data_IF_413875629627
#
_entry.id   IF_413875629627
#
_cell.length_a   1.000
_cell.length_b   1.000
_cell.length_c   1.000
_cell.angle_alpha   90.00
_cell.angle_beta   90.00
_cell.angle_gamma   90.00
#
_symmetry.space_group_name_H-M   'P 1'
#
loop_
_entity.id
_entity.type
_entity.pdbx_description
1 polymer ?
#
# COMPACT_ATOMS: atom_id res chain seq x y z
N UNK A 1 13.35 -3.69 13.00
CA UNK A 1 11.93 -2.74 12.50
C UNK A 1 12.75 -1.38 11.67
N UNK A 2 13.27 -0.39 12.63
CA UNK A 2 14.38 0.57 11.91
C UNK A 2 15.17 0.58 10.74
N UNK A 3 15.62 -0.27 10.74
CA UNK A 3 16.82 -1.11 9.92
C UNK A 3 16.22 -1.49 8.71
N UNK A 4 15.30 -1.87 8.21
CA UNK A 4 14.59 -2.34 7.41
C UNK A 4 13.60 -0.97 6.82
N UNK A 5 13.06 0.11 7.23
CA UNK A 5 12.56 1.17 7.15
C UNK A 5 13.34 1.59 6.32
N UNK A 6 14.98 2.13 6.48
CA UNK A 6 15.81 2.97 6.02
C UNK A 6 16.96 2.12 5.68
N UNK A 7 16.39 0.90 5.00
CA UNK A 7 17.21 0.22 4.26
C UNK A 7 17.61 0.35 2.91
N UNK A 8 18.49 0.94 2.81
CA UNK A 8 19.51 1.49 1.46
C UNK A 8 19.35 1.15 0.24
N UNK A 9 19.23 -0.44 -0.03
CA UNK A 9 18.76 -0.79 -1.05
C UNK A 9 17.62 -0.09 -1.78
N UNK A 10 16.61 -0.26 -0.58
CA UNK A 10 15.31 -0.04 -0.93
C UNK A 10 14.94 1.55 -0.99
N UNK A 11 15.64 2.49 -0.66
CA UNK A 11 15.69 3.64 -0.46
C UNK A 11 16.46 3.83 -1.67
N UNK A 12 17.46 3.31 -2.03
CA UNK A 12 17.97 3.56 -3.48
C UNK A 12 17.39 3.21 -4.73
N UNK A 13 16.06 2.26 -4.46
CA UNK A 13 15.14 1.82 -5.48
C UNK A 13 13.98 2.82 -5.76
N UNK A 14 14.06 3.16 -4.78
CA UNK A 14 12.46 4.46 -4.90
C UNK A 14 13.59 5.90 -5.64
N UNK A 15 14.91 5.77 -5.28
CA UNK A 15 15.15 7.16 -5.91
C UNK A 15 15.90 7.29 -7.41
N UNK A 16 15.79 5.47 -8.04
CA UNK A 16 15.66 5.43 -9.01
C UNK A 16 14.73 5.40 -9.91
N UNK A 17 13.64 5.15 -9.28
CA UNK A 17 12.10 5.66 -9.72
C UNK A 17 11.81 7.42 -9.09
N UNK A 18 12.93 8.13 -9.17
CA UNK A 18 12.79 9.61 -9.10
C UNK A 18 12.29 10.07 -7.82
N UNK A 19 12.10 9.09 -6.72
CA UNK A 19 11.63 9.37 -5.75
C UNK A 19 12.89 9.48 -4.49
N UNK A 20 13.68 10.86 -3.68
CA UNK A 20 14.57 10.59 -3.88
C UNK A 20 14.41 11.19 -2.07
N UNK A 21 13.10 11.86 -1.98
CA UNK A 21 13.02 12.26 -0.34
C UNK A 21 11.67 11.69 -0.01
N UNK A 22 11.23 10.24 0.06
CA UNK A 22 10.62 9.61 0.93
C UNK A 22 10.08 9.75 2.52
N UNK A 23 9.02 9.93 2.49
CA UNK A 23 8.49 9.55 4.36
C UNK A 23 7.69 8.60 4.39
N UNK A 24 8.45 7.71 5.04
CA UNK A 24 7.82 7.12 5.98
C UNK A 24 6.58 7.03 6.64
N UNK A 25 4.98 6.36 6.17
CA UNK A 25 4.22 6.76 7.00
C UNK A 25 4.06 5.29 7.78
N UNK A 26 3.69 4.13 7.63
CA UNK A 26 3.35 3.10 8.64
C UNK A 26 3.73 1.70 8.04
N UNK A 27 4.13 0.31 8.73
CA UNK A 27 4.26 -1.06 8.22
C UNK A 27 3.21 -1.89 8.92
N UNK A 28 2.95 -3.28 8.48
CA UNK A 28 2.70 -4.03 8.65
C UNK A 28 3.07 -5.47 8.66
N UNK A 29 2.98 -6.22 9.31
CA UNK A 29 3.35 -7.65 8.98
C UNK A 29 1.77 -8.68 8.41
N UNK A 30 2.17 -9.25 7.22
CA UNK A 30 0.69 -9.46 6.77
C UNK A 30 1.40 -10.86 6.77
N UNK A 31 0.25 -11.47 7.27
CA UNK A 31 0.71 -13.21 7.32
C UNK A 31 -0.27 -14.23 6.96
N UNK A 32 -0.30 -15.00 6.07
CA UNK A 32 -1.32 -15.94 5.29
C UNK A 32 -1.15 -16.81 6.09
N UNK A 33 -1.72 -17.65 6.61
CA UNK A 33 -1.76 -18.63 7.46
C UNK A 33 -2.00 -20.00 6.60
N UNK A 34 -1.37 -21.14 6.58
CA UNK A 34 -2.07 -22.73 5.67
C UNK A 34 -3.39 -22.07 5.42
N UNK A 35 -3.83 -22.98 4.46
CA UNK A 35 -5.54 -23.07 3.89
C UNK A 35 -6.13 -21.65 4.19
N UNK A 36 -5.63 -20.18 4.39
CA UNK A 36 -6.11 -19.20 4.40
C UNK A 36 -6.91 -18.94 3.04
N UNK A 37 -7.76 -17.45 3.09
CA UNK A 37 -8.61 -16.99 2.11
C UNK A 37 -7.65 -16.39 1.14
N UNK A 38 -8.34 -15.89 0.34
CA UNK A 38 -7.76 -14.99 -0.55
C UNK A 38 -8.11 -13.17 -0.01
N UNK A 39 -7.03 -12.38 -0.52
CA UNK A 39 -7.23 -11.22 -0.17
C UNK A 39 -8.28 -10.54 -1.05
N UNK A 40 -9.37 -9.52 -0.50
CA UNK A 40 -9.77 -8.75 -1.48
C UNK A 40 -9.15 -8.03 -2.38
N UNK A 41 -9.70 -7.61 -3.89
CA UNK A 41 -9.34 -6.56 -4.75
C UNK A 41 -9.49 -4.81 -3.80
N UNK A 42 -8.56 -4.36 -3.26
CA UNK A 42 -8.44 -2.46 -3.35
C UNK A 42 -7.52 -1.89 -3.11
N UNK A 43 -7.26 -1.05 -2.98
CA UNK A 43 -6.11 0.02 -3.23
C UNK A 43 -6.23 0.85 -1.67
N UNK A 44 -4.83 1.02 -1.52
CA UNK A 44 -4.60 1.40 -0.19
C UNK A 44 -4.62 3.09 -0.22
N UNK A 45 -4.94 3.91 -1.38
CA UNK A 45 -5.16 5.17 -1.31
C UNK A 45 -6.51 5.43 -0.45
N UNK A 46 -6.20 6.69 -0.17
CA UNK A 46 -7.38 7.42 0.57
C UNK A 46 -7.56 8.60 0.05
N UNK A 47 -7.49 9.35 -0.51
CA UNK A 47 -7.38 10.65 -1.08
C UNK A 47 -7.92 10.96 -2.72
N UNK A 48 -8.79 9.99 -2.76
CA UNK A 48 -9.79 9.94 -4.12
C UNK A 48 -10.31 11.41 -4.05
N UNK A 49 -10.51 11.99 -3.08
CA UNK A 49 -11.00 13.99 -3.19
C UNK A 49 -10.64 14.93 -3.34
N UNK A 50 -8.75 14.50 -3.62
CA UNK A 50 -7.78 15.59 -3.97
C UNK A 50 -7.71 15.40 -5.32
N UNK A 51 -7.76 15.85 -6.78
CA UNK A 51 -7.33 16.12 -7.72
C UNK A 51 -5.85 15.40 -8.26
N UNK A 52 -4.87 15.35 -7.22
CA UNK A 52 -3.55 14.71 -7.69
C UNK A 52 -3.47 13.35 -7.42
N UNK A 53 -4.85 12.72 -6.69
CA UNK A 53 -5.26 11.34 -7.16
C UNK A 53 -5.50 10.83 -8.40
N UNK A 54 -5.67 12.06 -9.46
CA UNK A 54 -6.03 11.75 -10.67
C UNK A 54 -4.54 11.51 -11.71
N UNK A 55 -3.57 11.88 -10.92
CA UNK A 55 -2.66 12.72 -11.68
C UNK A 55 -1.20 11.04 -11.39
N UNK A 56 -0.35 10.99 -12.36
CA UNK A 56 0.45 9.89 -12.69
C UNK A 56 1.19 10.23 -11.51
N UNK A 57 1.24 10.89 -10.62
CA UNK A 57 2.28 11.16 -9.18
C UNK A 57 1.62 10.21 -8.24
N UNK A 58 2.25 9.95 -7.45
CA UNK A 58 1.93 8.60 -6.69
C UNK A 58 1.90 9.52 -5.46
N UNK A 59 0.75 9.55 -4.63
CA UNK A 59 0.79 10.42 -3.26
C UNK A 59 1.75 8.91 -2.27
N UNK A 60 1.12 7.87 -2.93
CA UNK A 60 1.74 6.85 -1.54
C UNK A 60 2.22 5.36 -2.41
N UNK A 61 3.08 5.44 -1.95
CA UNK A 61 3.58 3.35 -1.98
C UNK A 61 3.96 2.57 -1.20
N UNK A 62 3.73 1.13 -1.30
CA UNK A 62 4.16 0.24 -0.79
C UNK A 62 5.35 -0.49 -1.02
N UNK A 63 5.66 -0.76 -0.47
CA UNK A 63 7.34 -1.53 -0.24
C UNK A 63 6.73 -3.44 0.59
N UNK A 64 6.75 -4.07 -0.13
CA UNK A 64 6.36 -5.59 -0.07
C UNK A 64 7.84 -6.04 0.10
N UNK A 65 8.25 -6.54 1.23
CA UNK A 65 9.78 -7.61 1.50
C UNK A 65 9.05 -8.70 1.93
N UNK A 66 9.31 -9.88 0.66
CA UNK A 66 9.14 -10.99 0.61
C UNK A 66 9.90 -11.84 1.44
N UNK A 67 9.28 -12.56 2.85
CA UNK A 67 10.35 -13.29 3.34
C UNK A 67 10.78 -15.04 3.12
N UNK A 68 9.32 -15.38 1.89
CA UNK A 68 9.17 -16.10 1.43
C UNK A 68 8.61 -16.68 -0.09
N UNK A 69 8.85 -17.49 -0.70
CA UNK A 69 8.29 -17.68 -2.65
C UNK A 69 7.31 -17.53 -2.69
N UNK A 70 6.59 -17.02 -3.35
CA UNK A 70 5.23 -16.90 -3.92
C UNK A 70 4.91 -17.40 -5.01
N UNK A 71 3.75 -17.59 -5.11
CA UNK A 71 3.32 -18.41 -6.46
C UNK A 71 1.90 -18.57 -6.29
N UNK A 72 0.85 -18.39 -7.10
CA UNK A 72 -0.43 -18.14 -7.13
C UNK A 72 -1.12 -19.39 -6.22
N UNK A 73 -0.19 -20.75 -5.65
CA UNK A 73 -0.67 -21.61 -5.06
C UNK A 73 -0.87 -21.27 -3.59
N UNK A 74 0.74 -20.55 -3.08
CA UNK A 74 0.37 -20.40 -1.68
C UNK A 74 0.50 -18.30 -1.10
N UNK A 75 -0.46 -17.97 -2.24
CA UNK A 75 -1.18 -16.67 -1.93
C UNK A 75 -0.26 -15.13 -2.65
N UNK A 76 0.52 -15.26 -3.83
CA UNK A 76 1.23 -14.26 -4.49
C UNK A 76 0.23 -13.23 -4.86
N UNK A 77 1.15 -11.70 -4.24
CA UNK A 77 -0.08 -10.81 -5.47
C UNK A 77 -0.64 -10.93 -6.51
N UNK A 78 -2.01 -10.49 -6.78
CA UNK A 78 -2.16 -9.89 -8.19
C UNK A 78 -2.59 -8.35 -8.16
N UNK A 79 -2.07 -7.96 -9.53
CA UNK A 79 -2.47 -6.66 -9.54
C UNK A 79 -3.35 -6.24 -10.99
N UNK A 80 -4.09 -5.28 -11.18
CA UNK A 80 -4.58 -4.54 -12.18
C UNK A 80 -3.77 -3.79 -13.01
N UNK A 81 -2.89 -3.85 -14.19
CA UNK A 81 -2.25 -2.66 -14.30
C UNK A 81 -2.75 -1.60 -15.28
N UNK A 82 -1.95 -0.65 -14.65
CA UNK A 82 -2.66 0.93 -15.20
C UNK A 82 -4.11 1.40 -14.28
N UNK A 83 -4.64 0.43 -13.58
CA UNK A 83 -6.00 0.70 -12.57
C UNK A 83 -5.74 1.85 -11.57
N UNK A 84 -4.60 2.51 -11.81
CA UNK A 84 -4.21 3.24 -11.11
C UNK A 84 -4.46 4.89 -11.39
N UNK A 85 -4.94 4.83 -12.93
CA UNK A 85 -5.23 5.56 -13.99
C UNK A 85 -6.31 5.77 -14.63
N UNK A 86 -6.90 4.50 -15.13
CA UNK A 86 -7.59 4.11 -15.52
C UNK A 86 -9.00 3.65 -14.92
N UNK A 87 -9.79 3.82 -15.08
CA UNK A 87 -11.02 3.50 -14.56
C UNK A 87 -11.73 1.97 -15.20
N UNK A 88 -11.48 0.78 -14.04
CA UNK A 88 -11.62 -0.43 -13.40
C UNK A 88 -12.90 -0.77 -13.50
N UNK A 89 -13.75 -1.57 -13.79
CA UNK A 89 -15.32 -2.02 -13.05
C UNK A 89 -14.96 -2.45 -11.83
N UNK A 90 -14.02 -2.77 -11.78
CA UNK A 90 -14.06 -3.30 -10.03
C UNK A 90 -14.30 -2.10 -9.01
N UNK A 91 -13.59 -0.58 -9.36
CA UNK A 91 -13.79 0.62 -8.75
C UNK A 91 -15.63 0.79 -8.94
N UNK A 92 -16.38 0.54 -9.36
CA UNK A 92 -17.79 0.25 -8.98
C UNK A 92 -18.37 -0.68 -8.26
N UNK A 93 -17.79 -1.92 -8.06
CA UNK A 93 -18.51 -3.36 -7.81
C UNK A 93 -18.02 -3.43 -6.63
N UNK A 94 -16.99 -3.39 -6.07
CA UNK A 94 -16.59 -3.66 -4.88
C UNK A 94 -16.85 -3.40 -3.65
N UNK A 95 -17.28 -3.79 -2.95
CA UNK A 95 -17.78 -3.16 -1.41
C UNK A 95 -17.00 -2.33 -1.08
N UNK A 96 -16.87 -1.49 0.21
CA UNK A 96 -16.12 -0.24 1.14
C UNK A 96 -15.12 -0.93 1.71
N UNK A 97 -13.94 -1.18 1.43
CA UNK A 97 -13.03 -1.76 1.63
C UNK A 97 -13.09 -1.73 3.25
N UNK A 98 -12.18 -3.24 3.62
CA UNK A 98 -12.73 -3.62 5.22
C UNK A 98 -13.88 -3.48 5.66
N UNK A 99 -14.87 -3.86 4.55
CA UNK A 99 -16.25 -4.25 5.66
C UNK A 99 -15.43 -5.28 6.39
N UNK A 100 -16.46 -5.72 7.63
CA UNK A 100 -16.57 -7.24 8.08
C UNK A 100 -16.33 -8.28 6.74
N UNK A 101 -18.12 -8.11 5.76
CA UNK A 101 -18.18 -9.11 4.91
C UNK A 101 -16.67 -9.77 4.60
N UNK A 102 -16.12 -8.64 3.89
CA UNK A 102 -14.69 -8.84 2.96
C UNK A 102 -13.40 -9.41 3.89
N UNK A 103 -13.40 -8.63 5.06
CA UNK A 103 -12.35 -9.19 6.45
C UNK A 103 -12.15 -10.73 6.93
N UNK A 104 -13.67 -10.75 6.88
CA UNK A 104 -14.11 -12.63 7.26
C UNK A 104 -14.10 -13.74 5.83
N UNK A 105 -14.19 -13.16 5.23
CA UNK A 105 -14.61 -13.71 3.67
C UNK A 105 -16.14 -14.70 3.53
N UNK A 106 -17.07 -13.07 4.08
CA UNK A 106 -18.07 -14.38 4.33
C UNK A 106 -18.84 -14.78 3.01
N UNK A 107 -18.53 -14.05 1.70
CA UNK A 107 -19.67 -14.30 0.59
C UNK A 107 -18.01 -14.40 -0.31
N UNK A 108 -17.57 -15.99 -0.95
CA UNK A 108 -16.77 -16.24 -1.71
C UNK A 108 -16.92 -15.31 -3.40
N UNK A 109 -18.37 -15.49 -3.44
CA UNK A 109 -18.61 -14.67 -4.45
C UNK A 109 -19.09 -13.72 -4.31
N UNK A 110 -18.49 -12.93 -4.22
CA UNK A 110 -18.17 -11.37 -4.00
C UNK A 110 -16.98 -10.51 -4.97
N UNK A 111 -17.52 -9.77 -5.76
CA UNK A 111 -16.55 -9.27 -6.60
C UNK A 111 -15.23 -9.07 -6.73
N UNK A 112 -15.03 -8.33 -5.00
CA UNK A 112 -13.63 -8.30 -4.66
C UNK A 112 -12.87 -9.22 -4.26
N UNK A 113 -13.42 -10.74 -4.53
CA UNK A 113 -12.64 -12.05 -4.41
C UNK A 113 -12.33 -12.69 -5.80
N UNK A 114 -13.18 -11.86 -6.91
CA UNK A 114 -13.29 -12.68 -7.99
C UNK A 114 -11.80 -12.44 -9.37
N UNK A 115 -11.92 -13.27 -9.82
CA UNK A 115 -10.65 -13.71 -10.63
C UNK A 115 -11.28 -12.44 -12.34
N UNK A 116 -10.36 -11.55 -12.57
CA UNK A 116 -10.47 -10.78 -13.39
C UNK A 116 -9.29 -10.93 -14.58
N UNK A 117 -10.29 -10.53 -16.11
CA UNK A 117 -8.98 -11.10 -17.12
C UNK A 117 -7.46 -10.50 -17.19
N UNK A 118 -7.89 -8.71 -17.01
CA UNK A 118 -7.18 -8.28 -16.91
C UNK A 118 -5.81 -8.35 -15.68
N UNK A 119 -5.85 -8.86 -14.90
CA UNK A 119 -5.26 -9.17 -13.64
C UNK A 119 -3.88 -10.37 -14.25
N UNK A 120 -2.86 -9.74 -13.27
CA UNK A 120 -1.51 -9.93 -13.65
C UNK A 120 -1.71 -10.89 -11.60
N UNK A 121 -0.29 -12.06 -12.13
CA UNK A 121 0.17 -12.60 -10.99
C UNK A 121 1.53 -12.27 -11.11
N UNK A 122 1.78 -11.96 -9.74
CA UNK A 122 3.42 -11.65 -9.32
C UNK A 122 4.16 -12.24 -8.10
N UNK A 123 4.44 -13.35 -8.42
CA UNK A 123 5.29 -14.64 -8.03
C UNK A 123 6.63 -13.96 -7.71
N UNK A 124 7.17 -13.84 -6.70
CA UNK A 124 8.48 -13.48 -6.15
C UNK A 124 9.25 -14.35 -5.41
N UNK A 125 10.19 -14.09 -5.26
CA UNK A 125 11.58 -15.54 -4.43
C UNK A 125 11.33 -14.33 -2.78
N UNK A 126 12.16 -15.59 -1.91
CA UNK A 126 12.41 -14.25 -0.94
C UNK A 126 13.30 -13.72 -0.92
N UNK A 127 13.41 -12.53 -0.28
CA UNK A 127 14.40 -11.29 -0.48
C UNK A 127 14.07 -10.78 -1.52
N UNK A 128 12.93 -10.35 -2.63
CA UNK A 128 12.51 -9.38 -3.45
C UNK A 128 11.66 -8.56 -2.45
N UNK A 129 12.07 -7.66 -3.49
CA UNK A 129 11.03 -6.25 -2.98
C UNK A 129 10.31 -5.96 -4.47
N UNK A 130 8.88 -6.04 -3.78
CA UNK A 130 7.63 -5.39 -5.04
C UNK A 130 7.73 -4.04 -4.02
N UNK A 131 7.76 -2.86 -5.01
CA UNK A 131 7.32 -1.55 -4.70
C UNK A 131 6.24 -1.73 -6.06
N UNK A 132 4.93 -0.65 -5.29
CA UNK A 132 3.72 -0.54 -5.99
C UNK A 132 2.70 0.88 -5.43
N UNK A 133 1.96 1.49 -6.50
CA UNK A 133 1.12 2.63 -6.11
C UNK A 133 0.30 1.93 -4.96
N UNK A 134 -0.05 2.75 -4.19
CA UNK A 134 -1.17 2.98 -3.41
C UNK A 134 -2.52 2.82 -3.87
N UNK A 135 -2.39 3.30 -4.85
CA UNK A 135 -3.86 3.25 -6.12
C UNK A 135 -3.93 2.37 -6.62
N UNK A 136 -3.35 1.93 -6.95
CA UNK A 136 -3.11 0.25 -7.89
C UNK A 136 -4.11 -0.38 -7.06
N UNK A 137 -5.36 -0.87 -7.92
CA UNK A 137 -6.08 -2.23 -7.68
C UNK A 137 -5.00 -3.42 -6.97
N UNK A 138 -4.95 -3.59 -6.48
CA UNK A 138 -4.42 -5.20 -6.05
C UNK A 138 -5.14 -6.06 -5.21
N UNK A 139 -4.65 -7.24 -4.84
CA UNK A 139 -5.34 -8.33 -4.15
C UNK A 139 -3.95 -9.67 -4.43
N UNK A 140 -4.66 -10.48 -3.43
CA UNK A 140 -3.83 -11.86 -2.99
C UNK A 140 -4.32 -13.06 -3.59
N UNK A 141 -3.84 -14.30 -4.19
CA UNK A 141 -4.13 -15.41 -3.88
C UNK A 141 -4.47 -15.66 -2.67
N UNK A 142 -5.57 -16.94 -1.99
CA UNK A 142 -5.71 -17.64 -1.02
C UNK A 142 -4.26 -18.48 -1.31
N UNK A 143 -4.02 -18.86 0.35
CA UNK A 143 -2.70 -19.82 0.41
C UNK A 143 -3.27 -21.23 0.52
N UNK A 144 -3.15 -21.75 -0.21
CA UNK A 144 -3.68 -23.79 -0.52
C UNK A 144 -2.27 -24.49 -0.23
N UNK A 145 -1.28 -23.89 0.40
CA UNK A 145 0.23 -24.49 1.12
C UNK A 145 -0.08 -24.88 2.20
N UNK A 146 0.52 -25.77 2.57
CA UNK A 146 0.91 -26.36 4.39
C UNK A 146 1.60 -25.38 4.79
N UNK A 147 2.28 -24.58 4.33
CA UNK A 147 3.25 -23.24 4.78
C UNK A 147 2.49 -21.66 5.18
N UNK A 148 3.12 -21.32 6.31
CA UNK A 148 2.96 -19.48 6.25
C UNK A 148 3.44 -18.82 5.33
N UNK A 149 2.86 -18.50 4.82
CA UNK A 149 3.55 -16.99 3.92
C UNK A 149 3.42 -15.63 4.48
N UNK A 150 4.74 -15.07 4.67
CA UNK A 150 5.05 -13.77 5.63
C UNK A 150 5.33 -12.52 4.65
N UNK A 151 4.84 -11.49 4.64
CA UNK A 151 5.44 -10.43 3.78
C UNK A 151 5.67 -9.57 4.90
N UNK A 152 6.43 -8.28 4.85
CA UNK A 152 6.26 -7.42 5.55
C UNK A 152 5.89 -5.47 4.82
N UNK A 153 5.11 -5.04 4.71
CA UNK A 153 4.79 -4.27 4.13
C UNK A 153 4.62 -2.86 4.65
N UNK A 154 5.78 -2.08 3.75
CA UNK A 154 5.86 -0.83 4.54
C UNK A 154 5.16 0.55 3.21
N UNK A 155 4.94 1.41 3.87
CA UNK A 155 4.29 2.68 3.34
C UNK A 155 4.69 3.94 3.61
N UNK A 156 5.09 4.43 1.73
CA UNK A 156 5.65 5.55 2.09
C UNK A 156 5.01 6.37 1.00
N UNK A 157 5.09 7.59 1.64
CA UNK A 157 5.06 9.26 0.76
C UNK A 157 5.72 9.31 -0.23
N UNK A 158 6.55 9.63 -1.15
CA UNK A 158 7.77 9.27 -2.32
C UNK A 158 7.91 10.45 -2.21
N UNK A 159 6.90 11.58 -2.45
CA UNK A 159 6.74 13.17 -3.11
C UNK A 159 6.38 14.07 -1.73
N UNK A 160 6.16 13.25 -0.68
CA UNK A 160 5.39 14.50 0.42
C UNK A 160 5.48 15.84 0.16
N UNK A 161 6.69 16.23 -0.14
CA UNK A 161 6.89 18.04 0.44
C UNK A 161 6.09 18.65 -1.09
N UNK A 162 6.06 18.03 -2.60
CA UNK A 162 5.13 18.22 -3.30
C UNK A 162 3.65 17.94 -3.02
N UNK A 163 3.15 17.25 -2.39
CA UNK A 163 1.71 17.16 -2.32
C UNK A 163 1.02 18.76 -2.30
N UNK A 164 -0.12 18.51 -2.51
CA UNK A 164 -0.72 19.61 -2.20
C UNK A 164 -0.69 19.82 -0.37
N UNK A 165 -0.84 21.01 0.05
CA UNK A 165 -1.18 21.55 1.61
C UNK A 165 -2.33 20.88 2.39
N UNK A 166 -3.12 20.41 2.18
CA UNK A 166 -4.03 19.89 2.10
C UNK A 166 -4.03 18.48 2.35
N UNK A 167 -3.12 17.52 1.76
CA UNK A 167 -3.05 16.16 1.59
C UNK A 167 -2.12 16.03 2.14
N UNK A 168 -0.89 16.97 1.95
CA UNK A 168 -0.01 17.17 3.08
C UNK A 168 -0.31 16.83 4.76
N UNK A 169 -1.82 17.80 5.05
CA UNK A 169 -2.30 18.21 6.78
C UNK A 169 -2.99 16.37 6.88
N UNK A 170 -3.48 15.76 5.61
CA UNK A 170 -4.36 14.85 5.61
C UNK A 170 -3.22 14.01 6.27
N UNK A 171 -2.03 13.84 5.73
CA UNK A 171 -0.97 12.29 5.69
C UNK A 171 -0.58 12.77 7.20
N UNK A 172 -0.16 13.94 7.26
CA UNK A 172 0.41 14.09 8.66
C UNK A 172 -0.39 13.49 9.96
N UNK A 173 -1.98 14.16 9.65
CA UNK A 173 -3.38 13.32 10.66
C UNK A 173 -3.19 12.15 11.05
N UNK A 174 -2.87 11.36 9.50
CA UNK A 174 -3.38 10.07 9.70
C UNK A 174 -1.88 9.16 10.27
N UNK A 175 -0.70 9.72 10.02
CA UNK A 175 0.42 8.80 10.40
C UNK A 175 0.90 9.41 12.03
N UNK A 176 0.33 10.28 12.35
CA UNK A 176 0.87 11.14 13.43
C UNK A 176 1.12 10.21 14.77
N UNK A 177 0.80 8.63 15.00
CA UNK A 177 1.30 8.39 15.97
C UNK A 177 2.29 6.82 15.45
N UNK A 178 2.65 7.20 14.18
CA UNK A 178 3.14 5.65 13.71
C UNK A 178 4.82 5.92 13.77
N UNK A 179 5.43 7.22 13.75
CA UNK A 179 6.92 7.98 13.42
C UNK A 179 7.42 7.64 15.29
N UNK A 180 6.52 7.78 15.65
CA UNK A 180 7.56 8.45 17.58
C UNK A 180 7.16 6.59 18.39
N UNK A 181 6.42 5.69 17.50
CA UNK A 181 5.91 3.87 18.56
C UNK A 181 7.41 3.25 17.39
N UNK A 182 8.19 4.03 16.54
CA UNK A 182 9.14 2.86 16.05
C UNK A 182 10.33 3.46 16.89
N UNK A 183 10.90 4.23 17.13
CA UNK A 183 11.89 5.47 17.75
C UNK A 183 12.23 4.79 19.09
N UNK A 184 12.41 3.68 19.45
CA UNK A 184 12.86 2.52 20.90
C UNK A 184 13.75 3.35 21.21
N UNK A 185 15.14 3.91 20.40
CA UNK A 185 16.81 4.25 20.57
C UNK A 185 16.63 5.38 19.75
N UNK A 186 18.14 5.56 20.41
CA UNK A 186 18.69 6.77 19.85
C UNK A 186 19.86 6.93 18.69
N UNK A 187 19.76 5.66 18.46
CA UNK A 187 20.37 4.97 16.44
C UNK A 187 19.01 4.92 15.95
N UNK A 188 18.47 4.62 16.22
CA UNK A 188 16.85 4.27 15.41
C UNK A 188 16.34 5.63 15.14
N UNK A 189 16.26 6.60 16.10
CA UNK A 189 15.80 7.87 15.67
C UNK A 189 16.92 8.27 15.10
N UNK A 190 18.31 8.67 14.83
CA UNK A 190 18.96 9.26 13.57
C UNK A 190 18.35 8.38 12.62
N UNK A 191 18.49 7.13 12.43
CA UNK A 191 18.15 6.75 11.22
C UNK A 191 16.66 6.86 10.10
N UNK A 192 15.80 7.35 11.15
CA UNK A 192 14.74 7.27 10.50
C UNK A 192 14.63 9.42 10.54
N UNK A 193 15.30 10.03 10.62
CA UNK A 193 14.88 11.19 10.68
C UNK A 193 14.48 12.06 9.24
N UNK A 194 14.90 11.19 8.53
CA UNK A 194 15.04 11.86 7.64
C UNK A 194 13.63 11.46 6.46
N UNK A 195 13.16 10.15 7.03
CA UNK A 195 12.18 9.76 6.41
C UNK A 195 10.53 9.79 7.54
N UNK A 196 10.83 11.19 8.54
CA UNK A 196 9.82 11.62 9.36
C UNK A 196 9.00 12.70 8.44
N UNK A 197 7.55 12.44 8.66
CA UNK A 197 6.60 13.30 8.22
C UNK A 197 6.70 14.71 9.09
N UNK A 198 6.62 15.19 8.44
CA UNK A 198 6.72 16.78 9.17
C UNK A 198 5.98 17.62 8.52
N UNK A 199 4.56 18.05 9.07
CA UNK A 199 4.00 18.99 8.28
C UNK A 199 3.78 20.33 9.26
N UNK A 200 4.01 21.47 8.81
CA UNK A 200 3.83 22.77 9.76
C UNK A 200 3.13 23.89 9.27
N UNK A 201 1.71 23.52 8.15
CA UNK A 201 1.01 24.36 8.26
C UNK A 201 -0.40 24.15 8.86
N UNK A 202 -1.58 24.67 8.11
CA UNK A 202 -2.22 25.46 9.03
C UNK A 202 -3.70 24.55 7.91
N UNK A 203 -3.84 24.15 7.10
CA UNK A 203 -4.98 23.10 6.19
C UNK A 203 -5.24 22.47 6.92
N UNK A 204 -6.54 22.54 6.79
CA UNK A 204 -7.60 21.47 7.00
C UNK A 204 -7.21 20.22 6.37
N UNK A 205 -7.04 18.80 7.21
CA UNK A 205 -7.11 17.74 6.63
C UNK A 205 -8.65 16.96 5.55
N UNK A 206 -8.35 16.88 4.31
CA UNK A 206 -9.70 16.25 3.45
C UNK A 206 -9.70 15.02 4.08
N UNK A 207 -11.19 14.73 4.14
CA UNK A 207 -11.84 13.19 4.59
C UNK A 207 -11.12 12.33 4.02
N UNK A 208 -11.08 11.01 4.15
CA UNK A 208 -10.65 9.98 3.43
C UNK A 208 -11.94 9.06 2.64
N UNK A 209 -11.62 9.51 1.49
CA UNK A 209 -12.48 8.51 0.10
C UNK A 209 -11.46 7.44 -0.61
N UNK A 210 -12.23 6.39 -0.33
CA UNK A 210 -11.78 4.91 -0.65
C UNK A 210 -12.04 5.06 -1.89
N UNK A 211 -12.65 6.07 -2.68
CA UNK A 211 -13.24 4.80 -4.15
C UNK A 211 -13.21 6.23 -4.87
N UNK A 212 -12.88 5.84 -5.93
CA UNK A 212 -12.55 6.96 -6.84
C UNK A 212 -13.82 7.70 -7.47
N UNK A 213 -13.65 8.87 -7.62
CA UNK A 213 -14.74 9.83 -8.19
C UNK A 213 -14.89 9.93 -10.13
N UNK A 214 -15.67 10.45 -10.72
CA UNK A 214 -15.86 10.18 -12.10
C UNK A 214 -14.75 10.88 -12.61
N UNK A 215 -13.50 11.81 -11.66
CA UNK A 215 -12.56 11.66 -12.81
C UNK A 215 -11.48 10.54 -13.23
N UNK A 216 -11.73 9.69 -12.60
CA UNK A 216 -10.91 8.60 -12.95
C UNK A 216 -11.19 7.83 -14.40
N UNK A 217 -11.39 8.25 -15.01
CA UNK A 217 -12.09 7.18 -16.61
C UNK A 217 -11.02 6.18 -17.52
#
# INVERSE_FOLDING_TARGET
>A
MGELIAHRKALDALAQLGFTEPKFGHGRIISKPPHSPPLFWHEDGRFWDDPVSYTPQPIQVFLMYYLTDTTPKNGCLRVIPGSHLTRHALHDQISPQHTESLTTYADPSDPGFCKVDEEIDVPVKAGDLVIGYGSLLHASHGNRSDQRRTVLTMWYYPDFAALPERTQATVASLEKNNGDALAADEKTRRLLQSLKIEYRGDATPIEAQLTPGPALK
#
